data_IF_351549951529
#
_entry.id   IF_351549951529
#
_cell.length_a   1.000
_cell.length_b   1.000
_cell.length_c   1.000
_cell.angle_alpha   90.00
_cell.angle_beta   90.00
_cell.angle_gamma   90.00
#
_symmetry.space_group_name_H-M   'P 1'
#
loop_
_entity.id
_entity.type
_entity.pdbx_description
1 polymer ?
#
# COMPACT_ATOMS: atom_id res chain seq x y z
N UNK A 1 -3.34 -13.63 -13.25
CA UNK A 1 -2.08 -13.40 -13.23
C UNK A 1 -2.42 -12.92 -11.73
N UNK A 2 -1.47 -12.46 -10.76
CA UNK A 2 -1.63 -11.69 -9.60
C UNK A 2 -0.10 -10.29 -9.22
N UNK A 3 -0.47 -9.24 -9.49
CA UNK A 3 0.93 -8.72 -8.90
C UNK A 3 0.38 -7.67 -7.92
N UNK A 4 1.51 -7.24 -7.04
CA UNK A 4 1.31 -6.17 -5.88
C UNK A 4 2.37 -4.81 -6.02
N UNK A 5 2.06 -3.65 -5.74
CA UNK A 5 2.93 -2.53 -6.27
C UNK A 5 2.77 -1.61 -5.05
N UNK A 6 3.67 -0.99 -4.05
CA UNK A 6 3.52 -0.10 -3.45
C UNK A 6 3.07 1.63 -4.23
N UNK A 7 1.88 2.65 -3.64
CA UNK A 7 1.94 3.40 -3.88
C UNK A 7 2.02 4.73 -3.08
N UNK A 8 2.45 5.62 -3.06
CA UNK A 8 2.54 6.86 -2.58
C UNK A 8 1.35 7.65 -2.38
N UNK A 9 0.96 7.95 -1.32
CA UNK A 9 -0.82 8.22 -1.05
C UNK A 9 -0.81 10.06 -1.03
N UNK A 10 -1.95 11.03 -1.23
CA UNK A 10 -1.59 12.01 -0.82
C UNK A 10 -1.79 12.43 0.71
N UNK A 11 -0.90 13.04 0.98
CA UNK A 11 -0.88 13.77 2.62
C UNK A 11 -1.60 14.29 2.93
N UNK A 12 -3.04 13.70 3.42
CA UNK A 12 -4.30 13.88 3.96
C UNK A 12 -4.53 13.08 5.58
N UNK A 13 -4.74 14.00 6.47
CA UNK A 13 -5.61 13.44 7.72
C UNK A 13 -6.10 12.03 7.50
N UNK A 14 -6.84 11.62 6.13
CA UNK A 14 -7.78 10.29 6.22
C UNK A 14 -6.66 9.44 5.51
N UNK A 15 -5.64 9.66 5.26
CA UNK A 15 -4.70 8.80 4.64
C UNK A 15 -3.60 8.09 5.04
N UNK A 16 -3.36 9.37 5.69
CA UNK A 16 -2.74 9.09 7.05
C UNK A 16 -2.98 8.14 8.62
N UNK A 17 -3.94 7.95 8.59
CA UNK A 17 -5.04 7.25 9.45
C UNK A 17 -4.94 6.02 8.85
N UNK A 18 -5.20 5.64 7.69
CA UNK A 18 -5.23 4.52 6.70
C UNK A 18 -4.48 3.45 6.19
N UNK A 19 -3.51 4.46 5.83
CA UNK A 19 -2.45 4.32 5.12
C UNK A 19 -0.85 4.90 6.25
N UNK A 20 -0.79 4.25 7.65
CA UNK A 20 -0.23 4.72 8.39
C UNK A 20 1.34 4.67 7.87
N UNK A 21 2.00 5.62 7.95
CA UNK A 21 3.88 5.75 7.56
C UNK A 21 4.48 4.66 8.65
N UNK A 22 5.74 4.29 7.70
CA UNK A 22 6.83 3.22 8.40
C UNK A 22 7.74 4.06 9.23
N UNK A 23 7.75 3.36 10.42
CA UNK A 23 8.47 4.28 11.85
C UNK A 23 9.69 4.85 11.24
N UNK A 24 10.27 4.86 10.48
CA UNK A 24 11.62 5.65 9.58
C UNK A 24 10.76 6.88 9.84
N UNK A 25 9.71 7.11 9.14
CA UNK A 25 9.08 8.76 8.70
C UNK A 25 7.85 9.11 9.88
N UNK A 26 7.82 10.15 10.29
CA UNK A 26 7.12 10.64 11.55
C UNK A 26 5.78 11.23 10.81
N UNK A 27 4.69 11.43 11.50
CA UNK A 27 3.49 11.38 10.98
C UNK A 27 3.66 12.47 10.03
N UNK A 28 2.79 13.18 9.08
CA UNK A 28 2.68 14.51 7.95
C UNK A 28 4.95 14.53 7.82
N UNK A 29 5.47 14.27 8.16
CA UNK A 29 6.81 14.23 7.26
C UNK A 29 6.94 13.75 5.82
N UNK A 30 6.15 12.77 5.23
CA UNK A 30 6.00 12.38 4.02
C UNK A 30 4.59 11.77 3.77
N UNK A 31 4.84 11.21 2.12
CA UNK A 31 3.44 10.38 1.58
C UNK A 31 3.40 8.92 2.51
N UNK A 32 1.86 9.17 3.02
CA UNK A 32 1.78 7.92 3.42
C UNK A 32 1.83 6.70 2.35
N UNK A 33 1.85 5.12 2.59
CA UNK A 33 2.37 4.26 1.78
C UNK A 33 1.15 3.03 1.72
N UNK A 34 0.65 3.12 0.31
CA UNK A 34 -0.67 1.72 -0.24
C UNK A 34 0.19 0.82 -0.34
N UNK A 35 -0.36 -0.14 -0.54
CA UNK A 35 -0.26 -1.69 -1.02
C UNK A 35 -1.32 -2.11 -2.16
N UNK A 36 -0.93 -1.94 -3.56
CA UNK A 36 -1.89 -2.79 -4.43
C UNK A 36 -2.06 -4.06 -4.64
N UNK A 37 -2.68 -4.76 -4.39
CA UNK A 37 -2.64 -6.08 -5.23
C UNK A 37 -3.84 -5.99 -6.48
N UNK A 38 -3.61 -6.61 -7.43
CA UNK A 38 -4.40 -6.57 -9.10
C UNK A 38 -4.39 -7.90 -9.52
N UNK A 39 -5.49 -8.31 -9.75
CA UNK A 39 -5.44 -9.44 -10.53
C UNK A 39 -5.94 -9.21 -11.67
N UNK A 40 -5.01 -10.09 -12.63
CA UNK A 40 -5.37 -9.65 -14.03
C UNK A 40 -5.65 -10.72 -14.88
N UNK A 41 -6.38 -10.51 -16.17
CA UNK A 41 -6.30 -11.45 -17.14
C UNK A 41 -5.30 -11.65 -17.82
N UNK A 42 -4.84 -13.11 -17.88
CA UNK A 42 -3.34 -13.67 -18.38
C UNK A 42 -3.48 -13.07 -20.13
N UNK A 43 -4.50 -13.55 -20.38
CA UNK A 43 -4.61 -13.52 -22.16
C UNK A 43 -4.38 -11.73 -22.81
N UNK A 44 -5.10 -11.13 -22.29
CA UNK A 44 -5.29 -10.38 -22.88
C UNK A 44 -4.99 -8.68 -21.29
N UNK A 45 -4.55 -9.07 -20.48
CA UNK A 45 -3.94 -8.13 -19.54
C UNK A 45 -5.09 -6.90 -19.00
N UNK A 46 -6.25 -7.27 -19.35
CA UNK A 46 -7.23 -6.72 -18.43
C UNK A 46 -7.01 -7.03 -17.19
N UNK A 47 -7.26 -5.60 -16.39
CA UNK A 47 -7.83 -5.97 -14.77
C UNK A 47 -9.08 -6.40 -14.05
N UNK A 48 -8.67 -7.58 -13.88
CA UNK A 48 -10.29 -8.21 -13.13
C UNK A 48 -10.49 -7.47 -11.63
N UNK A 49 -9.59 -7.37 -10.88
CA UNK A 49 -9.87 -6.53 -9.57
C UNK A 49 -8.84 -6.15 -9.28
N UNK A 50 -8.86 -5.41 -8.30
CA UNK A 50 -7.68 -4.48 -7.62
C UNK A 50 -8.24 -4.26 -6.38
N UNK A 51 -7.23 -3.81 -5.26
CA UNK A 51 -7.67 -3.72 -3.59
C UNK A 51 -6.09 -3.29 -3.10
N UNK A 52 -6.07 -1.65 -2.39
CA UNK A 52 -5.67 -1.24 -2.00
C UNK A 52 -5.44 -1.54 -0.57
N UNK A 53 -4.26 -1.89 0.52
CA UNK A 53 -4.42 -2.12 2.00
C UNK A 53 -3.09 -1.14 2.34
N UNK A 54 -3.19 -1.31 3.80
CA UNK A 54 -2.03 -1.02 4.45
C UNK A 54 -0.55 -1.42 4.17
N UNK A 55 0.29 -0.85 3.72
CA UNK A 55 1.69 -1.31 3.48
C UNK A 55 1.91 -2.27 5.48
N UNK A 56 2.26 -3.33 5.06
CA UNK A 56 2.68 -4.11 6.17
C UNK A 56 4.50 -3.61 6.19
N UNK A 57 4.93 -2.90 6.98
CA UNK A 57 6.16 -2.69 7.34
C UNK A 57 6.65 -3.26 8.68
N UNK A 58 7.66 -4.48 8.66
CA UNK A 58 7.85 -5.33 9.82
C UNK A 58 8.46 -4.80 10.59
N UNK A 59 7.58 -4.82 11.97
CA UNK A 59 8.40 -5.53 13.03
C UNK A 59 7.73 -6.54 13.15
N UNK A 60 8.12 -7.56 12.97
CA UNK A 60 7.44 -9.19 13.39
C UNK A 60 7.02 -9.22 14.61
N UNK A 61 6.68 -10.11 15.60
CA UNK A 61 6.79 -10.37 16.68
C UNK A 61 8.01 -10.73 17.22
N UNK A 62 8.71 -10.51 17.92
CA UNK A 62 10.40 -10.49 18.04
C UNK A 62 10.48 -12.08 18.51
N UNK A 63 10.94 -12.55 17.71
CA UNK A 63 11.70 -13.75 18.45
C UNK A 63 12.98 -13.27 18.32
#
# INVERSE_FOLDING_TARGET
>A
MVDGTTLSMPDTPANQREYPQPAVQGPGLGFPIARAVVVFCRATGAVLDAVLARCHGGVGPGL
#
